data_IF_473763162279
#
_entry.id   IF_473763162279
#
_cell.length_a   1.000
_cell.length_b   1.000
_cell.length_c   1.000
_cell.angle_alpha   90.00
_cell.angle_beta   90.00
_cell.angle_gamma   90.00
#
_symmetry.space_group_name_H-M   'P 1'
#
loop_
_entity.id
_entity.type
_entity.pdbx_description
1 polymer ?
#
# COMPACT_ATOMS: atom_id res chain seq x y z
N UNK A 1 -13.22 -4.60 -4.86
CA UNK A 1 -11.93 -5.35 -4.65
C UNK A 1 -11.02 -4.87 -4.94
N UNK A 2 -9.98 -5.01 -4.09
CA UNK A 2 -8.60 -3.83 -4.11
C UNK A 2 -7.74 -5.57 -3.60
N UNK A 3 -6.43 -5.41 -4.47
CA UNK A 3 -5.47 -5.94 -5.04
C UNK A 3 -4.33 -5.09 -4.42
N UNK A 4 -3.21 -5.80 -3.56
CA UNK A 4 -2.05 -5.35 -3.62
C UNK A 4 -1.17 -6.89 -3.96
N UNK A 5 -0.21 -6.29 -4.77
CA UNK A 5 0.64 -7.09 -5.05
C UNK A 5 2.00 -6.35 -4.96
N UNK A 6 3.08 -7.23 -4.40
CA UNK A 6 4.30 -6.88 -4.62
C UNK A 6 5.60 -7.84 -5.30
N UNK A 7 6.21 -7.22 -6.02
CA UNK A 7 7.67 -8.09 -6.49
C UNK A 7 8.62 -7.68 -5.69
N UNK A 8 9.34 -8.45 -5.07
CA UNK A 8 10.76 -8.46 -4.64
C UNK A 8 11.73 -9.50 -5.10
N UNK A 9 12.33 -8.86 -5.99
CA UNK A 9 13.33 -9.64 -6.50
C UNK A 9 14.94 -9.44 -5.63
N UNK A 10 15.84 -10.33 -5.40
CA UNK A 10 17.08 -10.07 -5.20
C UNK A 10 17.80 -9.90 -6.65
N UNK A 11 17.15 -11.19 -7.56
CA UNK A 11 18.05 -10.60 -8.85
C UNK A 11 17.84 -9.39 -9.29
N UNK A 12 18.80 -8.61 -10.11
CA UNK A 12 18.91 -7.47 -11.00
C UNK A 12 17.75 -7.51 -12.19
N UNK A 13 16.66 -7.08 -12.02
CA UNK A 13 15.64 -7.31 -12.77
C UNK A 13 15.63 -6.02 -14.04
N UNK A 14 15.76 -5.41 -15.19
CA UNK A 14 15.67 -5.03 -15.97
C UNK A 14 13.84 -4.16 -15.48
N UNK A 15 13.89 -2.96 -15.31
CA UNK A 15 12.35 -2.65 -15.29
C UNK A 15 11.18 -2.43 -15.90
N UNK A 16 11.87 -2.89 -17.34
CA UNK A 16 10.44 -3.45 -17.91
C UNK A 16 10.34 -4.79 -18.02
N UNK A 17 11.33 -5.36 -17.56
CA UNK A 17 10.97 -6.83 -17.14
C UNK A 17 9.71 -6.66 -15.79
N UNK A 18 10.03 -6.23 -14.52
CA UNK A 18 9.48 -6.15 -13.51
C UNK A 18 8.05 -5.95 -13.52
N UNK A 19 7.71 -4.55 -14.94
CA UNK A 19 6.52 -4.06 -15.14
C UNK A 19 5.40 -5.72 -15.76
N UNK A 20 6.25 -6.38 -16.48
CA UNK A 20 5.79 -7.74 -17.22
C UNK A 20 5.40 -8.36 -16.49
N UNK A 21 6.12 -8.79 -15.22
CA UNK A 21 6.04 -9.48 -14.46
C UNK A 21 4.94 -9.38 -13.45
N UNK A 22 4.87 -7.99 -13.10
CA UNK A 22 4.06 -7.28 -12.36
C UNK A 22 2.67 -7.17 -13.13
N UNK A 23 2.52 -7.07 -14.32
CA UNK A 23 1.52 -7.11 -15.32
C UNK A 23 0.90 -8.54 -15.11
N UNK A 24 1.93 -9.21 -15.01
CA UNK A 24 1.51 -10.73 -15.51
C UNK A 24 0.97 -11.39 -13.90
N UNK A 25 1.37 -11.37 -13.16
CA UNK A 25 0.78 -11.28 -11.82
C UNK A 25 -0.71 -10.78 -11.79
N UNK A 26 -0.75 -9.57 -12.14
CA UNK A 26 -2.08 -8.60 -12.29
C UNK A 26 -2.98 -9.48 -12.31
N UNK A 27 -2.73 -9.95 -14.03
CA UNK A 27 -3.66 -10.36 -15.00
C UNK A 27 -4.06 -11.82 -14.25
N UNK A 28 -3.21 -12.64 -14.15
CA UNK A 28 -3.69 -13.54 -13.27
C UNK A 28 -4.15 -14.04 -12.31
N UNK A 29 -4.06 -13.42 -11.24
CA UNK A 29 -5.11 -12.76 -10.01
C UNK A 29 -6.26 -12.31 -10.78
N UNK A 30 -6.62 -12.29 -11.39
CA UNK A 30 -7.28 -11.38 -11.96
C UNK A 30 -8.82 -12.24 -12.61
N UNK A 31 -8.01 -13.31 -13.12
CA UNK A 31 -9.05 -14.61 -13.63
C UNK A 31 -10.62 -14.09 -13.73
N UNK A 32 -10.81 -13.77 -15.19
CA UNK A 32 -12.33 -13.42 -16.02
C UNK A 32 -12.96 -14.49 -15.28
N UNK A 33 -14.09 -13.99 -13.87
CA UNK A 33 -15.22 -14.29 -14.12
C UNK A 33 -16.72 -13.62 -14.86
N UNK A 34 -16.49 -14.04 -16.17
CA UNK A 34 -18.25 -13.74 -16.46
C UNK A 34 -18.58 -12.51 -16.95
N UNK A 35 -19.46 -12.86 -18.08
CA UNK A 35 -19.35 -11.87 -18.99
C UNK A 35 -20.95 -10.82 -18.41
N UNK A 36 -20.14 -9.60 -17.22
CA UNK A 36 -21.48 -9.14 -16.57
C UNK A 36 -21.31 -7.69 -17.87
N UNK A 37 -22.50 -7.34 -17.74
CA UNK A 37 -22.27 -5.80 -19.00
C UNK A 37 -22.11 -4.94 -18.94
N UNK A 38 -21.02 -4.72 -17.92
CA UNK A 38 -20.61 -3.67 -17.28
C UNK A 38 -19.40 -3.62 -17.26
N UNK A 39 -18.52 -3.43 -18.40
CA UNK A 39 -16.56 -3.35 -18.58
C UNK A 39 -16.32 -2.36 -17.06
N UNK A 40 -16.37 -2.54 -16.32
CA UNK A 40 -15.06 -1.34 -15.46
C UNK A 40 -14.08 -1.52 -15.68
N UNK A 41 -13.40 -0.71 -16.86
CA UNK A 41 -11.65 -1.33 -16.89
C UNK A 41 -11.16 -1.60 -15.38
N UNK A 42 -10.30 -2.33 -15.04
CA UNK A 42 -9.44 -2.13 -14.15
C UNK A 42 -8.27 -1.57 -14.29
N UNK A 43 -7.81 -0.56 -13.19
CA UNK A 43 -7.05 0.42 -13.25
C UNK A 43 -5.80 -0.38 -12.27
N UNK A 44 -4.49 -0.57 -12.70
CA UNK A 44 -3.05 -0.19 -12.27
C UNK A 44 -3.22 1.40 -12.04
N UNK A 45 -3.51 2.05 -10.67
CA UNK A 45 -3.41 2.83 -9.91
C UNK A 45 -2.12 3.57 -10.13
N UNK A 46 -1.20 2.52 -9.79
CA UNK A 46 0.34 3.67 -9.23
C UNK A 46 1.43 2.16 -8.97
N UNK A 47 2.74 2.56 -9.86
CA UNK A 47 3.59 1.47 -9.65
C UNK A 47 4.83 2.41 -8.88
N UNK A 48 5.19 1.70 -8.10
CA UNK A 48 6.80 1.93 -7.57
C UNK A 48 7.85 1.18 -7.98
N UNK A 49 8.98 1.55 -8.45
CA UNK A 49 9.86 0.94 -8.66
C UNK A 49 11.36 1.96 -8.67
N UNK A 50 12.15 1.02 -7.72
CA UNK A 50 13.02 1.61 -7.08
C UNK A 50 14.75 1.05 -7.68
N UNK A 51 15.55 1.77 -7.65
CA UNK A 51 17.17 1.35 -8.08
C UNK A 51 17.42 -0.22 -7.80
N UNK A 52 16.61 -0.40 -7.10
CA UNK A 52 16.89 -2.15 -6.34
C UNK A 52 16.16 -3.10 -6.50
N UNK A 53 15.80 -3.06 -7.52
CA UNK A 53 14.95 -4.58 -8.33
C UNK A 53 13.66 -4.41 -7.34
N UNK A 54 13.02 -3.43 -6.84
CA UNK A 54 11.75 -3.34 -6.03
C UNK A 54 10.62 -3.04 -6.92
N UNK A 55 9.73 -4.20 -7.03
CA UNK A 55 8.33 -2.98 -7.36
C UNK A 55 6.95 -3.14 -6.28
N UNK A 56 6.39 -2.24 -6.16
CA UNK A 56 5.47 -2.05 -5.72
C UNK A 56 3.99 -1.72 -6.22
N UNK A 57 2.83 -2.39 -6.67
CA UNK A 57 2.14 -1.72 -7.29
C UNK A 57 0.34 -2.17 -6.23
N UNK A 58 -0.18 -0.94 -6.69
CA UNK A 58 -2.07 -1.25 -6.19
C UNK A 58 -2.37 -1.22 -7.59
N UNK A 59 -4.07 -2.09 -7.35
CA UNK A 59 -4.86 -2.38 -8.15
C UNK A 59 -6.13 -2.46 -7.68
N UNK A 60 -6.83 -1.34 -8.23
CA UNK A 60 -8.23 -1.29 -7.39
C UNK A 60 -9.35 -1.53 -8.94
N UNK A 61 -10.24 -1.39 -8.24
CA UNK A 61 -11.26 -1.27 -9.50
C UNK A 61 -12.38 0.03 -8.90
N UNK A 62 -12.40 0.86 -9.78
CA UNK A 62 -13.19 1.79 -9.76
C UNK A 62 -14.57 1.76 -9.06
N UNK A 63 -14.78 2.20 -8.07
CA UNK A 63 -16.43 2.60 -7.28
C UNK A 63 -16.63 3.16 -7.95
N UNK A 64 -18.38 3.73 -8.54
CA UNK A 64 -18.36 4.30 -9.01
C UNK A 64 -18.60 5.98 -7.89
N UNK A 65 -18.13 6.90 -8.01
CA UNK A 65 -18.05 8.16 -6.74
C UNK A 65 -17.08 8.39 -5.81
N UNK A 66 -15.62 6.91 -5.93
CA UNK A 66 -14.48 6.86 -5.19
C UNK A 66 -13.31 7.39 -6.04
N UNK A 67 -12.61 8.17 -5.63
CA UNK A 67 -11.18 8.48 -6.27
C UNK A 67 -10.53 7.36 -6.79
N UNK A 68 -9.72 7.04 -7.15
CA UNK A 68 -8.45 5.95 -8.01
C UNK A 68 -7.55 5.99 -6.42
N UNK A 69 -7.42 5.21 -5.45
CA UNK A 69 -6.46 5.05 -4.17
C UNK A 69 -5.29 4.96 -5.10
N UNK A 70 -3.65 5.52 -4.40
CA UNK A 70 -2.61 5.61 -5.23
C UNK A 70 -1.97 5.28 -4.17
N UNK A 71 -0.82 5.04 -4.54
CA UNK A 71 0.60 5.05 -3.28
C UNK A 71 0.45 6.08 -2.77
N UNK A 72 0.39 5.89 -1.46
CA UNK A 72 0.89 7.20 -0.39
C UNK A 72 2.58 6.82 -0.05
N UNK A 73 3.15 8.22 -0.23
CA UNK A 73 4.34 8.88 -0.12
C UNK A 73 4.62 9.62 1.39
N UNK A 74 5.46 9.75 1.96
CA UNK A 74 6.12 10.48 2.61
C UNK A 74 6.26 11.73 2.13
N UNK A 75 6.49 12.67 3.01
CA UNK A 75 6.78 14.52 2.39
C UNK A 75 8.44 14.06 1.71
N UNK A 76 9.10 13.34 2.19
CA UNK A 76 10.51 13.32 1.88
C UNK A 76 10.55 12.31 0.42
N UNK A 77 9.56 11.65 0.11
CA UNK A 77 9.49 10.80 -1.26
C UNK A 77 10.44 9.67 -0.44
N UNK A 78 10.84 8.96 0.52
CA UNK A 78 11.91 7.63 1.25
C UNK A 78 10.80 6.50 1.79
N UNK A 79 9.45 6.90 1.92
CA UNK A 79 8.48 5.80 2.64
C UNK A 79 7.55 5.95 1.14
N UNK A 80 7.34 4.51 0.99
CA UNK A 80 5.81 4.41 -0.25
C UNK A 80 5.25 3.43 1.01
N UNK A 81 3.80 3.49 0.86
CA UNK A 81 2.42 3.20 1.89
C UNK A 81 1.20 2.39 0.83
N UNK A 82 1.17 1.05 0.68
CA UNK A 82 -0.01 1.08 -0.23
C UNK A 82 -0.72 -0.13 1.10
N UNK A 83 -2.04 0.09 1.19
CA UNK A 83 -2.58 -0.86 1.87
C UNK A 83 -4.23 -0.85 1.42
N UNK A 84 -5.13 -1.67 1.82
CA UNK A 84 -6.38 -2.26 1.34
C UNK A 84 -7.50 -2.40 2.69
N UNK A 85 -8.62 -1.43 2.35
CA UNK A 85 -9.26 -2.14 3.63
C UNK A 85 -9.61 -0.95 4.09
N UNK A 86 -9.87 -0.07 5.42
CA UNK A 86 -10.25 0.75 6.53
C UNK A 86 -10.09 0.69 7.93
N UNK A 87 -9.22 1.95 8.36
CA UNK A 87 -8.69 2.32 9.58
C UNK A 87 -9.93 3.24 10.10
N UNK A 88 -10.31 2.13 11.27
CA UNK A 88 -11.23 2.83 11.70
C UNK A 88 -11.03 4.20 13.26
N UNK A 89 -9.44 4.29 13.35
CA UNK A 89 -9.22 5.17 14.59
C UNK A 89 -7.85 6.16 14.21
N UNK A 90 -8.06 6.80 12.36
CA UNK A 90 -6.51 7.19 11.65
C UNK A 90 -6.86 8.61 12.05
N UNK A 91 -7.87 9.46 12.66
CA UNK A 91 -8.27 10.82 13.59
C UNK A 91 -7.29 10.55 14.90
N UNK A 92 -7.13 9.30 15.56
CA UNK A 92 -6.71 9.37 17.00
C UNK A 92 -5.22 9.16 16.72
N UNK A 93 -4.88 8.84 15.55
CA UNK A 93 -3.44 8.35 15.56
C UNK A 93 -3.02 9.71 15.40
N UNK A 94 -3.53 10.22 14.42
CA UNK A 94 -3.47 12.02 14.40
C UNK A 94 -3.17 12.65 16.09
N UNK A 95 -3.56 12.63 16.82
CA UNK A 95 -3.53 13.04 18.36
C UNK A 95 -2.01 13.05 18.56
N UNK A 96 -1.09 11.65 18.75
CA UNK A 96 0.16 11.74 19.00
C UNK A 96 1.07 11.88 18.05
N UNK A 97 0.75 12.53 16.77
CA UNK A 97 1.16 13.87 16.14
C UNK A 97 1.50 14.67 16.85
N UNK A 98 2.37 15.52 16.81
CA UNK A 98 2.56 16.71 17.29
C UNK A 98 1.29 17.39 16.30
N UNK A 99 0.39 18.33 16.91
CA UNK A 99 -0.83 19.08 16.39
C UNK A 99 -0.15 19.98 15.47
N UNK A 100 0.72 20.41 15.03
CA UNK A 100 1.64 20.92 13.75
C UNK A 100 1.77 20.21 12.09
N UNK A 101 0.90 19.56 11.64
CA UNK A 101 0.84 18.86 10.85
C UNK A 101 -0.08 18.43 9.74
N UNK A 102 -1.30 17.50 10.67
CA UNK A 102 -2.20 17.44 10.36
C UNK A 102 -3.35 18.26 9.61
N UNK A 103 -3.08 18.06 8.58
CA UNK A 103 -3.93 19.17 7.15
C UNK A 103 -5.33 18.52 7.15
N UNK A 104 -6.32 19.45 7.17
CA UNK A 104 -7.63 18.87 7.11
C UNK A 104 -8.46 18.38 5.77
N UNK A 105 -7.57 17.58 5.18
CA UNK A 105 -7.91 16.78 3.80
C UNK A 105 -6.60 15.93 3.74
N UNK A 106 -6.23 15.10 5.06
CA UNK A 106 -5.28 14.21 4.46
C UNK A 106 -6.30 12.84 5.10
N UNK A 107 -5.89 11.72 4.33
CA UNK A 107 -6.57 10.51 4.17
C UNK A 107 -5.82 9.61 5.33
N UNK A 108 -6.72 8.53 5.97
CA UNK A 108 -6.10 7.97 6.70
C UNK A 108 -4.47 7.33 6.92
N UNK A 109 -4.38 6.93 5.49
CA UNK A 109 -3.14 6.50 4.69
C UNK A 109 -2.08 7.41 4.48
N UNK A 110 -2.17 8.69 4.32
CA UNK A 110 -1.44 9.52 4.44
C UNK A 110 -0.87 9.89 5.65
N UNK A 111 -1.71 10.46 6.80
CA UNK A 111 -1.74 10.44 8.16
C UNK A 111 -0.39 9.01 8.48
N UNK A 112 -0.99 8.04 8.09
CA UNK A 112 0.18 6.74 8.50
C UNK A 112 1.36 6.38 8.13
N UNK A 113 1.71 7.19 6.75
CA UNK A 113 2.86 7.21 5.84
C UNK A 113 3.96 8.63 6.63
N UNK A 114 3.24 9.69 7.31
CA UNK A 114 3.57 10.44 7.96
C UNK A 114 4.15 10.00 9.22
N UNK A 115 3.36 9.46 10.22
CA UNK A 115 3.37 8.95 11.37
C UNK A 115 4.82 7.77 11.19
N UNK A 116 4.96 7.28 9.93
CA UNK A 116 5.70 6.03 9.92
C UNK A 116 7.40 6.76 9.48
N UNK A 117 7.10 8.35 9.17
CA UNK A 117 8.33 8.44 8.74
C UNK A 117 8.73 9.54 10.08
N UNK A 118 7.99 10.07 11.32
CA UNK A 118 8.62 10.35 12.25
C UNK A 118 8.72 9.49 13.24
N UNK A 119 8.63 8.31 13.24
CA UNK A 119 9.00 7.20 14.09
C UNK A 119 10.56 6.94 13.52
N UNK A 120 11.34 6.56 15.12
CA UNK A 120 12.36 6.16 15.00
C UNK A 120 12.83 4.94 14.97
N UNK A 121 14.42 4.73 14.15
CA UNK A 121 14.65 3.37 14.21
C UNK A 121 14.77 2.37 12.86
N UNK A 122 14.29 1.39 12.27
CA UNK A 122 14.40 1.03 11.02
C UNK A 122 12.84 0.63 10.75
N UNK A 123 12.68 0.28 9.34
CA UNK A 123 10.91 0.23 8.84
C UNK A 123 10.32 -1.01 9.21
N UNK A 124 10.99 -2.06 10.14
CA UNK A 124 9.95 -2.93 10.70
C UNK A 124 9.71 -2.49 12.19
N UNK A 125 10.77 -1.75 12.89
CA UNK A 125 10.33 -1.02 14.32
C UNK A 125 9.34 0.21 14.00
N UNK A 126 9.59 0.82 13.16
CA UNK A 126 8.19 1.94 12.30
C UNK A 126 6.86 1.60 12.79
N UNK A 127 6.66 0.33 11.84
CA UNK A 127 5.95 -0.35 11.13
C UNK A 127 5.27 -0.54 12.44
N UNK A 128 6.00 -1.72 13.44
CA UNK A 128 5.54 -2.92 14.61
C UNK A 128 4.54 -1.33 15.76
N UNK A 129 5.34 -0.03 15.56
CA UNK A 129 5.05 0.51 16.61
C UNK A 129 3.55 1.53 15.91
N UNK A 130 3.59 1.63 15.33
CA UNK A 130 2.68 2.58 14.00
C UNK A 130 1.19 1.22 14.27
N UNK A 131 1.46 -0.02 14.17
CA UNK A 131 0.36 -0.76 14.28
C UNK A 131 0.16 -1.29 15.81
N UNK A 132 0.97 -0.88 16.43
CA UNK A 132 0.22 -0.82 18.37
C UNK A 132 -1.09 -0.45 18.17
N UNK A 133 -1.13 0.58 17.87
CA UNK A 133 -2.51 1.23 18.39
C UNK A 133 -3.19 1.63 16.94
N UNK A 134 -3.16 0.91 15.94
CA UNK A 134 -3.74 0.93 14.68
C UNK A 134 -5.29 0.12 14.44
N UNK A 135 -5.97 0.46 14.29
CA UNK A 135 -7.53 -0.34 14.34
C UNK A 135 -7.64 -0.17 13.23
N UNK A 136 -8.69 -1.44 12.57
CA UNK A 136 -8.81 -1.84 11.10
C UNK A 136 -9.20 -2.97 11.16
N UNK A 137 -9.58 -2.78 9.47
CA UNK A 137 -9.76 -4.40 8.80
C UNK A 137 -8.86 -4.10 7.39
N UNK A 138 -7.49 -3.92 7.77
CA UNK A 138 -6.35 -3.81 6.93
C UNK A 138 -5.54 -5.11 6.17
N UNK A 139 -4.88 -5.01 5.05
CA UNK A 139 -3.67 -5.57 5.19
C UNK A 139 -2.73 -4.57 4.13
N UNK A 140 -1.43 -3.90 4.44
CA UNK A 140 -0.26 -3.37 4.14
C UNK A 140 0.99 -3.93 3.45
N UNK A 141 1.28 -2.71 2.65
CA UNK A 141 2.86 -2.91 2.46
C UNK A 141 3.64 -1.51 2.38
N UNK A 142 4.43 -1.48 3.22
CA UNK A 142 5.20 -0.44 3.01
C UNK A 142 6.65 -0.51 2.70
N UNK A 143 7.38 0.09 2.05
CA UNK A 143 8.59 0.27 1.90
C UNK A 143 9.16 1.53 1.86
N UNK A 144 10.56 1.10 2.35
CA UNK A 144 11.84 2.13 2.00
C UNK A 144 12.88 1.79 1.17
N UNK A 145 14.57 2.70 0.95
CA UNK A 145 15.15 2.37 -0.17
C UNK A 145 15.42 1.17 -0.07
N UNK A 146 15.60 0.41 0.86
CA UNK A 146 16.67 -0.57 1.05
C UNK A 146 15.25 -2.05 1.24
N UNK A 147 14.06 -2.02 1.91
CA UNK A 147 13.19 -3.29 2.20
C UNK A 147 11.70 -2.69 2.06
N UNK A 148 10.87 -3.74 2.04
CA UNK A 148 9.42 -3.83 1.73
C UNK A 148 9.11 -4.37 3.09
N UNK A 149 8.00 -4.16 4.16
CA UNK A 149 7.36 -4.52 5.31
C UNK A 149 5.88 -4.90 4.59
N UNK A 150 5.55 -5.93 4.88
CA UNK A 150 4.41 -6.49 4.88
C UNK A 150 3.25 -6.67 6.07
N UNK A 151 2.14 -5.90 6.28
CA UNK A 151 1.66 -6.52 7.80
C UNK A 151 -0.22 -6.94 7.24
N UNK A 152 -0.38 -7.69 7.95
CA UNK A 152 -2.27 -7.53 8.24
C UNK A 152 -2.73 -7.66 9.25
N UNK A 153 -4.06 -6.62 9.79
CA UNK A 153 -4.72 -7.12 10.82
C UNK A 153 -4.35 -8.30 12.20
N UNK A 154 -4.26 -8.59 13.31
CA UNK A 154 -4.62 -9.75 13.60
C UNK A 154 -5.84 -10.59 13.23
N UNK A 155 -6.98 -9.71 13.06
CA UNK A 155 -7.71 -11.20 12.27
C UNK A 155 -7.66 -11.62 11.03
N UNK A 156 -6.93 -11.10 10.46
CA UNK A 156 -6.71 -11.30 9.12
C UNK A 156 -7.85 -11.21 8.21
N UNK A 157 -8.56 -9.99 8.60
CA UNK A 157 -9.82 -9.49 7.65
C UNK A 157 -9.59 -9.22 6.01
N UNK A 158 -8.34 -8.78 5.43
CA UNK A 158 -7.97 -8.85 4.18
C UNK A 158 -6.98 -10.12 3.70
N UNK A 159 -7.20 -9.92 2.83
CA UNK A 159 -6.10 -11.67 2.57
C UNK A 159 -4.50 -10.58 1.93
N UNK A 160 -3.38 -11.47 2.18
CA UNK A 160 -2.08 -10.87 2.39
C UNK A 160 -1.54 -12.70 1.76
N UNK A 161 -0.83 -12.71 0.64
CA UNK A 161 0.17 -13.77 0.63
C UNK A 161 1.14 -13.23 0.47
N UNK A 162 2.36 -14.14 0.41
CA UNK A 162 3.90 -14.27 0.30
C UNK A 162 4.23 -15.92 -0.28
N UNK A 163 5.41 -15.42 -1.17
CA UNK A 163 5.85 -17.01 -1.54
C UNK A 163 7.42 -16.22 -2.23
#
# INVERSE_FOLDING_TARGET
MTWIGGIFSKVNMRQGELRKELALMTETACSASEPSAVVYPRYISSIIDDANSKALAKVSLPVEGESPEHVYRDYQEKLALIYDGHLYNSESTGSKLSRAQHRVNETAAESLVHLLAELPGNLEQKVRWALTDLDGDYALAVSDTDLIVISRNSLGTKPLYFA
#
